data_IF_057096787082
#
_entry.id   IF_057096787082
#
_cell.length_a   1.000
_cell.length_b   1.000
_cell.length_c   1.000
_cell.angle_alpha   90.00
_cell.angle_beta   90.00
_cell.angle_gamma   90.00
#
_symmetry.space_group_name_H-M   'P 1'
#
loop_
_entity.id
_entity.type
_entity.pdbx_description
1 polymer ?
#
# COMPACT_ATOMS: atom_id res chain seq x y z
N UNK A 1 -43.81 -4.79 10.39
CA UNK A 1 -43.33 -6.25 10.16
C UNK A 1 -42.41 -6.11 8.44
N UNK A 2 -41.73 -4.67 8.54
CA UNK A 2 -41.31 -4.44 7.25
C UNK A 2 -40.14 -4.21 7.59
N UNK A 3 -38.94 -4.42 8.13
CA UNK A 3 -37.63 -4.13 8.54
C UNK A 3 -36.76 -5.25 8.23
N UNK A 4 -37.12 -6.34 8.02
CA UNK A 4 -36.11 -7.40 7.63
C UNK A 4 -35.56 -7.66 6.57
N UNK A 5 -36.39 -6.88 5.43
CA UNK A 5 -35.72 -7.31 3.93
C UNK A 5 -34.56 -5.74 4.07
N UNK A 6 -34.96 -4.47 4.63
CA UNK A 6 -33.91 -3.37 4.46
C UNK A 6 -32.57 -3.86 5.35
N UNK A 7 -32.96 -4.43 6.46
CA UNK A 7 -31.52 -5.19 7.15
C UNK A 7 -30.58 -6.01 6.35
N UNK A 8 -31.36 -6.62 5.19
CA UNK A 8 -30.85 -7.44 5.32
C UNK A 8 -29.86 -7.05 3.39
N UNK A 9 -30.50 -6.34 3.20
CA UNK A 9 -30.05 -5.45 1.85
C UNK A 9 -28.89 -4.35 2.48
N UNK A 10 -28.83 -3.76 3.59
CA UNK A 10 -28.14 -2.67 3.80
C UNK A 10 -26.84 -3.66 4.34
N UNK A 11 -27.14 -4.61 4.93
CA UNK A 11 -25.62 -5.81 5.90
C UNK A 11 -25.03 -6.06 3.57
N UNK A 12 -26.18 -6.38 2.41
CA UNK A 12 -25.30 -6.52 1.13
C UNK A 12 -24.23 -5.26 0.85
N UNK A 13 -24.57 -4.50 1.21
CA UNK A 13 -23.70 -3.37 0.25
C UNK A 13 -23.12 -2.67 1.09
N UNK A 14 -22.58 -3.01 2.25
CA UNK A 14 -21.78 -2.59 3.53
C UNK A 14 -20.74 -3.35 3.12
N UNK A 15 -20.46 -4.63 2.77
CA UNK A 15 -19.58 -5.83 2.23
C UNK A 15 -18.88 -5.23 1.08
N UNK A 16 -19.69 -4.30 0.30
CA UNK A 16 -18.39 -3.56 -0.84
C UNK A 16 -17.58 -2.51 -0.48
N UNK A 17 -18.10 -1.82 0.60
CA UNK A 17 -16.92 -0.87 0.74
C UNK A 17 -15.35 -1.16 1.63
N UNK A 18 -14.40 -1.49 -0.10
CA UNK A 18 -13.02 -1.43 0.40
C UNK A 18 -12.84 -0.81 0.92
N UNK A 19 -11.34 -1.45 1.46
CA UNK A 19 -10.53 -0.17 2.28
C UNK A 19 -9.68 0.75 1.79
N UNK A 20 -9.81 2.16 1.62
CA UNK A 20 -8.85 2.83 0.59
C UNK A 20 -7.64 3.02 1.34
N UNK A 21 -6.69 2.07 0.71
CA UNK A 21 -5.29 2.49 1.51
C UNK A 21 -4.79 3.63 0.20
N UNK A 22 -4.58 5.25 0.64
CA UNK A 22 -3.89 5.65 0.20
C UNK A 22 -2.23 5.30 -0.29
N UNK A 23 -1.62 5.64 -1.12
CA UNK A 23 -0.86 5.29 -2.28
C UNK A 23 0.48 4.92 -1.44
N UNK A 24 0.73 6.26 -0.69
CA UNK A 24 2.17 6.08 -0.03
C UNK A 24 1.84 5.46 1.86
N UNK A 25 0.56 5.26 2.27
CA UNK A 25 0.46 5.01 3.45
C UNK A 25 1.57 3.47 3.92
N UNK A 26 0.90 2.33 2.68
CA UNK A 26 1.30 1.00 3.25
C UNK A 26 3.07 0.89 2.59
N UNK A 27 3.70 1.74 2.39
CA UNK A 27 4.96 1.44 2.13
C UNK A 27 6.07 2.55 2.64
N UNK A 28 7.09 2.10 2.75
CA UNK A 28 8.67 3.08 3.01
C UNK A 28 9.46 3.13 2.28
N UNK A 29 10.84 3.59 2.14
CA UNK A 29 11.90 3.62 1.74
C UNK A 29 12.96 2.48 2.04
N UNK A 30 13.02 1.78 1.71
CA UNK A 30 14.37 0.54 2.21
C UNK A 30 15.78 1.27 1.82
N UNK A 31 15.82 0.94 3.12
CA UNK A 31 17.81 1.11 3.36
C UNK A 31 18.51 0.24 3.90
N UNK A 32 18.90 -0.56 3.25
CA UNK A 32 20.11 -1.66 3.55
C UNK A 32 21.32 -1.50 3.81
N UNK A 33 21.67 -2.20 5.14
CA UNK A 33 22.54 -2.07 5.83
C UNK A 33 23.79 -2.12 5.05
N UNK A 34 25.02 -1.68 4.96
CA UNK A 34 26.40 -2.14 4.36
C UNK A 34 26.85 -3.18 4.20
N UNK A 35 26.32 -4.05 5.09
CA UNK A 35 26.53 -5.72 5.65
C UNK A 35 25.80 -6.48 4.77
N UNK A 36 24.58 -5.70 4.38
CA UNK A 36 23.37 -6.92 3.51
C UNK A 36 24.49 -7.07 1.97
N UNK A 37 24.38 -8.26 1.70
CA UNK A 37 24.55 -8.81 0.27
C UNK A 37 23.39 -9.14 -0.56
N UNK A 38 23.30 -7.91 -1.67
CA UNK A 38 22.44 -7.68 -2.60
C UNK A 38 23.01 -8.26 -3.85
N UNK A 39 22.07 -9.09 -4.52
CA UNK A 39 22.66 -8.88 -6.08
C UNK A 39 22.19 -8.02 -6.51
N UNK A 40 22.93 -7.66 -7.75
CA UNK A 40 23.00 -6.66 -8.68
C UNK A 40 21.06 -6.49 -9.32
N UNK A 41 20.31 -7.28 -9.25
CA UNK A 41 18.97 -7.27 -9.99
C UNK A 41 18.02 -6.28 -8.42
N UNK A 42 18.26 -6.74 -7.62
CA UNK A 42 17.77 -6.88 -6.23
C UNK A 42 18.29 -4.96 -5.62
N UNK A 43 19.24 -4.21 -5.82
CA UNK A 43 19.71 -3.31 -6.12
C UNK A 43 18.89 -2.49 -7.07
N UNK A 44 18.71 -2.39 -8.05
CA UNK A 44 18.30 -1.43 -9.00
C UNK A 44 16.97 -1.72 -8.96
N UNK A 45 16.29 -2.83 -7.97
CA UNK A 45 14.80 -2.88 -7.64
C UNK A 45 14.56 -1.88 -6.34
N UNK A 46 15.48 -1.89 -5.35
CA UNK A 46 15.52 -0.76 -4.34
C UNK A 46 15.50 0.42 -4.74
N UNK A 47 16.46 0.65 -5.95
CA UNK A 47 16.94 2.08 -6.16
C UNK A 47 15.37 2.31 -6.78
N UNK A 48 14.79 2.21 -7.68
CA UNK A 48 13.45 2.08 -8.62
C UNK A 48 12.38 2.57 -7.62
N UNK A 49 12.47 1.93 -6.50
CA UNK A 49 10.99 1.51 -5.31
C UNK A 49 11.23 2.94 -4.41
N UNK A 50 12.96 3.29 -4.34
CA UNK A 50 13.04 4.46 -3.48
C UNK A 50 12.77 5.69 -4.42
N UNK A 51 13.42 5.77 -5.50
CA UNK A 51 13.35 7.00 -6.37
C UNK A 51 11.55 7.45 -6.89
N UNK A 52 10.81 6.03 -6.97
CA UNK A 52 9.17 6.15 -7.32
C UNK A 52 8.42 6.56 -6.32
N UNK A 53 8.92 6.19 -4.65
CA UNK A 53 8.44 6.87 -3.76
C UNK A 53 8.84 8.34 -3.47
N UNK A 54 10.41 8.81 -3.54
CA UNK A 54 10.66 10.20 -3.46
C UNK A 54 9.80 11.00 -4.17
N UNK A 55 9.37 10.08 -5.62
CA UNK A 55 8.41 11.26 -7.01
C UNK A 55 7.56 11.30 -6.67
N UNK A 56 6.61 10.11 -6.48
CA UNK A 56 5.13 9.85 -6.07
C UNK A 56 4.57 9.98 -4.17
N UNK A 57 5.59 10.07 -3.45
CA UNK A 57 5.37 9.83 -1.71
C UNK A 57 6.49 11.18 -1.07
N UNK A 58 7.16 11.96 -1.75
CA UNK A 58 8.10 12.77 -1.49
C UNK A 58 9.17 12.36 -0.23
N UNK A 59 9.27 11.13 -0.42
CA UNK A 59 10.20 10.44 0.58
C UNK A 59 11.66 11.30 0.14
N UNK A 60 12.85 11.05 1.20
CA UNK A 60 13.73 11.38 1.46
C UNK A 60 14.93 10.30 1.50
N UNK A 61 16.08 10.62 0.74
CA UNK A 61 17.16 9.94 0.82
C UNK A 61 17.85 9.14 1.88
#
# INVERSE_FOLDING_TARGET
>A
MTSRPAILIVCATTWLAGCEIRSCDWANPIRPSSADQLTEGTRRQILTHNETGARLCGWRP
#
